data_IF_917603071712
#
_entry.id   IF_917603071712
#
_cell.length_a   1.000
_cell.length_b   1.000
_cell.length_c   1.000
_cell.angle_alpha   90.00
_cell.angle_beta   90.00
_cell.angle_gamma   90.00
#
_symmetry.space_group_name_H-M   'P 1'
#
loop_
_entity.id
_entity.type
_entity.pdbx_description
1 polymer ?
#
# COMPACT_ATOMS: atom_id res chain seq x y z
N UNK A 1 -13.70 6.88 6.21
CA UNK A 1 -13.04 7.97 5.44
C UNK A 1 -13.30 8.84 6.03
N UNK A 2 -12.42 10.10 5.99
CA UNK A 2 -10.89 9.71 6.11
C UNK A 2 -10.14 9.62 7.03
N UNK A 3 -10.50 9.15 8.38
CA UNK A 3 -9.76 9.32 9.53
C UNK A 3 -8.70 8.51 9.67
N UNK A 4 -8.82 6.86 9.06
CA UNK A 4 -7.24 5.87 9.01
C UNK A 4 -6.01 6.93 7.95
N UNK A 5 -6.75 7.44 7.29
CA UNK A 5 -5.72 8.32 5.92
C UNK A 5 -5.04 9.10 6.82
N UNK A 6 -5.92 10.33 7.72
CA UNK A 6 -5.18 11.09 8.76
C UNK A 6 -4.19 10.58 9.77
N UNK A 7 -4.73 9.82 10.08
CA UNK A 7 -3.95 9.48 11.20
C UNK A 7 -2.64 8.16 10.82
N UNK A 8 -2.44 7.80 9.61
CA UNK A 8 -1.09 7.39 9.04
C UNK A 8 -0.68 8.47 8.29
N UNK A 9 -1.54 9.68 7.46
CA UNK A 9 -0.38 11.08 7.48
C UNK A 9 0.44 11.37 8.51
N UNK A 10 -0.49 11.69 10.07
CA UNK A 10 0.18 11.88 11.25
C UNK A 10 1.15 10.94 11.57
N UNK A 11 1.28 9.95 11.48
CA UNK A 11 2.16 9.35 11.92
C UNK A 11 3.46 9.01 10.89
N UNK A 12 3.29 9.86 9.46
CA UNK A 12 4.15 9.87 8.77
C UNK A 12 4.89 10.88 9.36
N UNK A 13 4.66 12.22 9.24
CA UNK A 13 4.80 13.78 9.85
C UNK A 13 5.62 13.27 10.90
N UNK A 14 4.88 12.34 12.20
CA UNK A 14 5.76 12.45 13.36
C UNK A 14 7.00 11.48 13.40
N UNK A 15 6.86 10.53 12.36
CA UNK A 15 8.40 10.06 12.63
C UNK A 15 9.47 11.20 12.02
N UNK A 16 8.76 11.99 10.59
CA UNK A 16 10.06 12.58 10.16
C UNK A 16 10.25 13.54 11.61
N UNK A 17 9.34 14.75 11.86
CA UNK A 17 9.78 15.46 12.90
C UNK A 17 10.34 15.29 14.22
N UNK A 18 10.60 13.74 14.65
CA UNK A 18 11.13 13.52 15.42
C UNK A 18 12.36 12.48 15.21
N UNK A 19 12.82 12.89 14.21
CA UNK A 19 13.60 11.59 13.48
C UNK A 19 15.26 11.62 14.63
N UNK A 20 15.35 12.57 15.18
CA UNK A 20 16.61 12.80 16.27
C UNK A 20 16.37 11.70 16.97
N UNK A 21 15.16 12.16 18.01
CA UNK A 21 15.00 11.39 19.03
C UNK A 21 14.51 9.82 18.71
N UNK A 22 14.01 9.88 17.72
CA UNK A 22 13.80 7.96 16.98
C UNK A 22 15.15 7.58 16.79
N UNK A 23 15.81 8.25 16.54
CA UNK A 23 17.02 7.84 15.66
C UNK A 23 17.15 7.05 14.56
N UNK A 24 16.07 8.10 13.80
CA UNK A 24 15.62 7.17 12.36
C UNK A 24 16.51 7.97 11.38
N UNK A 25 16.29 7.79 10.37
CA UNK A 25 16.56 8.97 9.22
C UNK A 25 15.46 9.55 8.45
N UNK A 26 14.84 10.56 8.59
CA UNK A 26 13.70 11.09 8.05
C UNK A 26 13.10 10.87 6.54
N UNK A 27 14.83 10.95 5.47
CA UNK A 27 14.26 10.91 4.00
C UNK A 27 14.42 9.54 3.53
N UNK A 28 13.85 8.63 4.78
CA UNK A 28 13.92 6.95 4.64
C UNK A 28 12.84 6.78 5.48
N UNK A 29 11.90 7.08 5.35
CA UNK A 29 10.15 6.58 5.61
C UNK A 29 9.52 5.81 4.98
N UNK A 30 9.23 4.58 5.45
CA UNK A 30 8.30 3.37 4.23
C UNK A 30 7.39 3.29 4.97
N UNK A 31 6.41 3.04 3.96
CA UNK A 31 4.99 2.66 4.70
C UNK A 31 4.60 1.44 4.01
N UNK A 32 4.29 0.39 4.68
CA UNK A 32 3.88 -1.01 4.59
C UNK A 32 2.23 -1.63 4.30
N UNK A 33 1.44 -1.85 3.70
CA UNK A 33 0.37 -2.67 3.96
C UNK A 33 -0.33 -3.64 3.44
N UNK A 34 -1.33 -4.52 3.68
CA UNK A 34 -1.67 -5.31 3.40
C UNK A 34 -3.36 -5.39 3.37
N UNK A 35 -3.73 -6.03 2.18
CA UNK A 35 -5.11 -5.90 1.71
C UNK A 35 -5.88 -4.59 1.96
N UNK A 36 -6.41 -4.52 3.06
CA UNK A 36 -7.46 -3.22 3.02
C UNK A 36 -6.39 -2.04 3.74
N UNK A 37 -5.31 -2.55 4.69
CA UNK A 37 -4.37 -1.76 4.91
C UNK A 37 -3.32 -1.60 3.72
N UNK A 38 -3.09 -2.20 2.43
CA UNK A 38 -2.61 -2.19 1.42
C UNK A 38 -3.29 -0.90 0.24
N UNK A 39 -4.77 -1.06 0.92
CA UNK A 39 -5.00 0.37 0.31
C UNK A 39 -5.43 1.64 0.72
N UNK A 40 -4.70 1.51 1.96
CA UNK A 40 -4.57 2.46 3.37
C UNK A 40 -3.28 3.09 2.62
N UNK A 41 -2.81 1.98 2.67
CA UNK A 41 -1.29 3.00 2.18
C UNK A 41 -1.09 3.28 1.08
N UNK A 42 -1.91 2.67 0.03
CA UNK A 42 -2.36 3.31 -1.68
C UNK A 42 -2.50 4.74 -1.60
N UNK A 43 -3.39 4.94 -0.52
CA UNK A 43 -4.45 6.15 -0.83
C UNK A 43 -3.25 7.06 -0.16
N UNK A 44 -2.46 6.97 0.79
CA UNK A 44 -1.36 7.49 1.07
C UNK A 44 -0.31 8.13 0.08
N UNK A 45 0.26 7.15 -0.39
CA UNK A 45 1.03 7.34 -1.71
C UNK A 45 -0.16 8.22 -2.66
N UNK A 46 -1.19 7.69 -3.13
CA UNK A 46 -1.68 8.74 -4.46
C UNK A 46 -2.07 10.40 -4.04
N UNK A 47 -2.54 10.58 -2.65
CA UNK A 47 -3.01 11.39 -1.70
C UNK A 47 -2.29 12.47 -0.94
N UNK A 48 -0.81 12.43 -0.72
CA UNK A 48 0.21 12.70 0.62
C UNK A 48 0.15 14.26 0.40
N UNK A 49 -0.08 14.60 -1.05
CA UNK A 49 0.10 16.32 -1.61
C UNK A 49 -1.25 16.97 -1.43
N UNK A 50 -2.18 16.01 -1.37
CA UNK A 50 -3.95 16.40 -1.39
C UNK A 50 -4.46 15.70 -0.08
N UNK A 51 -4.37 15.34 1.18
CA UNK A 51 -4.62 14.95 2.26
C UNK A 51 -6.07 15.96 2.53
N UNK A 52 -7.37 14.93 2.86
CA UNK A 52 -8.30 15.70 3.44
C UNK A 52 -8.09 16.18 4.45
N UNK A 53 -7.14 15.99 4.91
CA UNK A 53 -6.85 16.60 6.60
C UNK A 53 -5.16 17.33 6.03
N UNK A 54 -5.10 18.29 6.00
CA UNK A 54 -3.66 18.27 5.47
C UNK A 54 -2.71 19.23 6.43
N UNK A 55 -3.25 19.60 7.64
CA UNK A 55 -2.77 20.52 8.97
C UNK A 55 -3.07 19.98 10.09
N UNK A 56 -2.18 19.61 10.97
CA UNK A 56 -2.40 19.08 11.88
C UNK A 56 -1.77 20.13 13.59
N UNK A 57 -2.60 20.45 14.75
CA UNK A 57 -2.18 21.54 15.20
C UNK A 57 -1.23 22.86 14.77
N UNK A 58 -2.24 23.33 13.58
CA UNK A 58 -1.56 24.61 12.46
C UNK A 58 -0.53 24.47 11.97
N UNK A 59 0.09 22.92 11.81
CA UNK A 59 1.02 23.13 10.78
C UNK A 59 0.64 21.69 9.68
N UNK A 60 1.25 22.47 8.59
CA UNK A 60 1.23 21.16 7.35
C UNK A 60 2.20 20.07 7.86
N UNK A 61 0.98 19.09 7.39
CA UNK A 61 1.78 17.32 7.24
C UNK A 61 2.86 17.37 6.39
N UNK A 62 4.15 16.49 7.05
CA UNK A 62 5.05 16.02 6.03
C UNK A 62 4.91 14.97 5.48
N UNK A 63 3.67 14.11 5.51
CA UNK A 63 3.20 13.01 5.27
C UNK A 63 3.98 12.27 3.90
N UNK A 64 4.75 12.83 2.97
CA UNK A 64 5.15 11.77 2.38
C UNK A 64 5.91 10.84 2.21
N UNK A 65 5.55 9.84 2.12
CA UNK A 65 6.76 8.36 2.48
C UNK A 65 7.57 8.45 1.22
N UNK A 66 9.13 7.64 1.67
CA UNK A 66 9.85 7.31 0.75
C UNK A 66 9.67 6.60 -0.23
N UNK A 67 8.71 5.70 0.14
CA UNK A 67 8.85 4.51 -0.61
C UNK A 67 6.92 3.60 0.32
N UNK A 68 6.72 2.68 -0.29
CA UNK A 68 5.80 2.26 0.20
C UNK A 68 5.88 0.39 -0.23
N UNK A 69 5.17 -0.46 0.12
CA UNK A 69 4.75 -2.08 -0.17
C UNK A 69 3.44 -2.32 0.27
N UNK A 70 3.20 -2.69 -0.78
CA UNK A 70 1.39 -2.95 -0.69
C UNK A 70 1.55 -4.87 -1.05
N UNK A 71 1.08 -5.00 0.03
CA UNK A 71 0.95 -6.95 -0.01
C UNK A 71 -0.23 -7.42 -0.24
N UNK A 72 -0.75 -7.67 -1.65
CA UNK A 72 -1.97 -8.37 -2.14
C UNK A 72 -3.28 -7.30 -1.70
N UNK A 73 -2.92 -5.69 -2.03
CA UNK A 73 -3.47 -4.68 -1.39
C UNK A 73 -5.11 -4.40 -2.55
N UNK A 74 -6.30 -4.26 -1.68
CA UNK A 74 -7.50 -3.82 -2.40
C UNK A 74 -7.11 -2.37 -2.85
N UNK A 75 -7.75 -2.71 -4.58
CA UNK A 75 -7.31 -1.22 -5.47
C UNK A 75 -8.54 -0.41 -5.94
N UNK A 76 -9.55 -1.63 -6.61
CA UNK A 76 -10.90 -0.86 -6.92
C UNK A 76 -11.93 -2.04 -6.43
N UNK A 77 -13.23 -1.62 -5.99
CA UNK A 77 -14.21 -1.58 -5.66
C UNK A 77 -14.49 -2.85 -6.67
N UNK A 78 -14.31 -3.30 -7.69
CA UNK A 78 -14.64 -4.10 -8.88
C UNK A 78 -13.41 -5.14 -8.63
N UNK A 79 -12.33 -5.22 -7.84
CA UNK A 79 -11.74 -6.48 -7.45
C UNK A 79 -11.76 -6.68 -5.82
N UNK A 80 -12.55 -6.17 -5.45
CA UNK A 80 -12.95 -6.01 -3.54
C UNK A 80 -14.21 -5.29 -3.24
N UNK A 81 -15.25 -5.18 -3.81
CA UNK A 81 -16.27 -4.50 -3.43
C UNK A 81 -16.67 -4.31 -1.94
N UNK A 82 -16.51 -5.20 -0.97
CA UNK A 82 -16.65 -5.14 0.61
C UNK A 82 -15.82 -4.47 1.29
N UNK A 83 -14.66 -4.16 0.89
CA UNK A 83 -13.60 -3.24 1.55
C UNK A 83 -14.74 -1.88 1.35
N UNK A 84 -15.19 -1.52 0.38
CA UNK A 84 -15.14 -0.16 -0.04
C UNK A 84 -16.42 0.04 0.17
N UNK A 85 -17.53 -1.05 0.40
CA UNK A 85 -18.78 -0.81 1.38
C UNK A 85 -18.35 -0.36 3.10
N UNK A 86 -17.37 -1.43 3.17
CA UNK A 86 -17.32 -1.19 4.71
C UNK A 86 -16.33 0.66 5.30
N UNK A 87 -15.56 0.86 3.85
CA UNK A 87 -14.76 2.22 4.03
C UNK A 87 -15.54 3.35 3.82
N UNK A 88 -16.79 3.16 2.83
CA UNK A 88 -17.16 4.03 2.95
C UNK A 88 -18.80 4.66 3.50
N UNK A 89 -19.07 3.21 4.31
CA UNK A 89 -20.44 3.00 4.29
C UNK A 89 -22.01 3.07 3.49
N UNK A 90 -21.82 2.67 2.62
CA UNK A 90 -22.41 2.46 1.35
C UNK A 90 -23.22 0.92 0.90
N UNK A 91 -24.02 0.59 0.01
CA UNK A 91 -24.28 -0.23 -0.47
C UNK A 91 -23.96 -0.38 -1.93
N UNK A 92 -24.17 0.65 -2.55
CA UNK A 92 -23.43 0.77 -3.84
C UNK A 92 -21.88 1.21 -3.83
N UNK A 93 -21.24 0.14 -4.31
CA UNK A 93 -19.80 0.56 -4.47
C UNK A 93 -19.49 0.87 -5.63
N UNK A 94 -20.37 1.58 -6.89
CA UNK A 94 -19.97 2.20 -8.26
C UNK A 94 -20.71 3.76 -8.46
N UNK A 95 -20.17 4.33 -7.31
CA UNK A 95 -20.48 5.40 -6.59
C UNK A 95 -19.20 6.40 -6.59
N UNK A 96 -19.29 7.95 -7.39
CA UNK A 96 -18.33 8.71 -7.41
C UNK A 96 -17.27 8.79 -5.79
N UNK A 97 -18.05 8.30 -4.24
CA UNK A 97 -17.07 8.29 -3.57
C UNK A 97 -16.07 7.10 -3.64
N UNK A 98 -16.41 5.89 -4.35
CA UNK A 98 -15.34 4.63 -4.24
C UNK A 98 -14.87 5.00 -5.48
N UNK A 99 -14.95 5.52 -6.65
CA UNK A 99 -14.49 5.90 -8.05
C UNK A 99 -12.94 6.62 -7.45
N UNK A 100 -13.44 8.03 -6.26
CA UNK A 100 -12.39 9.05 -6.32
C UNK A 100 -11.53 8.53 -5.69
N UNK A 101 -11.96 7.12 -4.92
CA UNK A 101 -10.84 6.42 -3.75
C UNK A 101 -10.43 4.93 -4.33
N UNK A 102 -10.37 4.67 -5.92
CA UNK A 102 -9.83 3.43 -6.38
C UNK A 102 -8.31 4.26 -7.34
N UNK A 103 -7.78 3.39 -6.20
CA UNK A 103 -6.33 3.98 -6.25
C UNK A 103 -5.56 3.55 -8.20
N UNK A 104 -6.32 3.05 -8.93
CA UNK A 104 -5.72 3.01 -10.04
C UNK A 104 -5.96 4.19 -10.77
N UNK A 105 -7.16 4.87 -10.50
CA UNK A 105 -7.61 5.84 -11.16
C UNK A 105 -7.18 7.47 -10.75
N UNK A 106 -6.05 7.09 -9.66
CA UNK A 106 -5.60 8.32 -9.15
C UNK A 106 -4.22 8.32 -9.13
N UNK A 107 -3.40 7.69 -9.58
CA UNK A 107 -1.88 7.76 -9.57
C UNK A 107 -1.94 8.92 -10.56
N UNK A 108 -0.72 9.38 -9.76
CA UNK A 108 0.26 10.89 -10.84
C UNK A 108 1.74 10.31 -10.76
N UNK A 109 2.54 11.57 -11.44
CA UNK A 109 4.04 11.22 -11.75
C UNK A 109 4.41 11.42 -10.03
N UNK A 110 3.80 11.63 -8.94
CA UNK A 110 4.26 12.54 -7.94
C UNK A 110 4.49 11.04 -7.17
N UNK A 111 3.69 10.13 -7.18
CA UNK A 111 3.10 8.66 -6.39
C UNK A 111 4.72 8.38 -5.45
N UNK A 112 5.42 8.01 -4.79
CA UNK A 112 6.18 7.16 -4.55
C UNK A 112 6.28 5.83 -5.14
N UNK A 113 7.87 5.84 -5.10
CA UNK A 113 8.31 4.40 -5.57
C UNK A 113 7.65 3.00 -4.96
N UNK A 114 7.21 2.42 -5.57
CA UNK A 114 5.73 1.01 -4.93
C UNK A 114 6.68 -0.38 -4.87
N UNK A 115 6.80 -1.11 -3.60
CA UNK A 115 6.95 -2.22 -4.42
C UNK A 115 5.50 -2.89 -4.15
N UNK A 116 4.87 -4.25 -4.88
CA UNK A 116 3.83 -4.67 -4.93
C UNK A 116 3.75 -6.01 -5.02
N UNK A 117 2.90 -6.54 -4.29
CA UNK A 117 3.23 -8.01 -5.06
C UNK A 117 1.73 -8.75 -4.20
N UNK A 118 1.55 -9.80 -5.12
CA UNK A 118 0.07 -10.80 -4.62
C UNK A 118 0.37 -12.10 -5.11
N UNK A 119 -1.10 -13.28 -4.73
CA UNK A 119 -0.43 -14.48 -5.76
C UNK A 119 -1.34 -14.61 -6.16
N UNK A 120 -1.84 -15.62 -7.35
CA UNK A 120 -2.44 -15.77 -8.33
C UNK A 120 -3.51 -16.64 -7.84
N UNK A 121 -3.67 -17.30 -7.02
CA UNK A 121 -4.57 -18.15 -6.33
C UNK A 121 -4.98 -17.26 -4.89
N UNK A 122 -5.27 -15.97 -5.33
CA UNK A 122 -6.13 -15.40 -4.12
C UNK A 122 -7.66 -15.21 -4.69
N UNK A 123 -8.07 -15.70 -3.65
CA UNK A 123 -9.27 -15.68 -4.20
C UNK A 123 -10.31 -15.22 -3.47
N UNK A 124 -10.13 -14.01 -2.61
CA UNK A 124 -10.49 -12.71 -1.44
C UNK A 124 -10.69 -11.39 -2.68
N UNK A 125 -8.92 -10.79 -2.67
CA UNK A 125 -8.61 -9.89 -3.59
C UNK A 125 -8.67 -10.48 -5.22
N UNK A 126 -9.25 -10.34 -6.06
CA UNK A 126 -8.76 -10.68 -7.27
C UNK A 126 -7.35 -9.97 -7.65
N UNK A 127 -6.37 -10.81 -8.21
CA UNK A 127 -5.17 -10.60 -8.29
C UNK A 127 -4.59 -9.46 -9.52
N UNK A 128 -5.91 -9.50 -10.57
CA UNK A 128 -6.35 -8.43 -11.23
C UNK A 128 -5.69 -6.84 -10.71
N UNK A 129 -6.25 -6.29 -9.37
CA UNK A 129 -5.88 -5.09 -8.60
C UNK A 129 -4.39 -5.01 -8.77
N UNK A 130 -3.10 -5.74 -8.17
CA UNK A 130 -2.02 -5.99 -8.44
C UNK A 130 -2.09 -5.43 -10.08
N UNK A 131 -2.28 -6.01 -11.11
CA UNK A 131 -1.78 -5.20 -12.28
C UNK A 131 -2.25 -4.20 -12.89
N UNK A 132 -3.54 -3.87 -12.49
CA UNK A 132 -4.40 -2.51 -12.75
C UNK A 132 -3.51 -1.53 -12.20
N UNK A 133 -2.73 -1.38 -10.52
CA UNK A 133 -2.29 -0.58 -10.21
C UNK A 133 -0.64 0.01 -11.03
N UNK A 134 -0.59 -1.33 -10.87
CA UNK A 134 0.84 -1.64 -11.51
C UNK A 134 1.01 -0.79 -12.60
N UNK A 135 -0.14 -1.41 -13.68
CA UNK A 135 -0.09 -0.73 -14.90
C UNK A 135 -0.27 1.17 -15.03
N UNK A 136 -0.98 1.77 -14.25
CA UNK A 136 -1.23 2.95 -13.79
C UNK A 136 -0.48 3.48 -13.34
N UNK A 137 0.50 2.88 -12.47
CA UNK A 137 2.15 3.20 -11.86
C UNK A 137 3.72 3.51 -13.23
N UNK A 138 3.29 2.40 -13.92
CA UNK A 138 4.46 2.35 -15.35
C UNK A 138 3.94 3.51 -16.26
N UNK A 139 2.82 3.69 -16.49
CA UNK A 139 2.10 4.76 -17.55
C UNK A 139 2.41 6.17 -17.29
N UNK A 140 2.57 6.11 -15.29
CA UNK A 140 3.20 7.38 -15.02
C UNK A 140 4.43 7.81 -14.71
N UNK A 141 5.24 6.89 -14.94
CA UNK A 141 6.81 6.94 -14.98
C UNK A 141 7.62 6.44 -13.39
N UNK A 142 6.27 5.86 -12.79
CA UNK A 142 6.80 5.86 -10.90
C UNK A 142 7.35 4.59 -11.15
N UNK A 143 8.63 4.55 -10.04
CA UNK A 143 9.39 3.59 -9.84
C UNK A 143 8.30 2.18 -9.37
N UNK A 144 7.99 1.00 -9.81
CA UNK A 144 8.08 0.04 -9.46
C UNK A 144 8.52 -0.97 -9.64
N UNK A 145 8.36 -2.05 -8.38
CA UNK A 145 8.69 -3.31 -8.29
C UNK A 145 7.48 -4.55 -8.38
N UNK A 146 7.07 -4.91 -9.23
CA UNK A 146 5.81 -5.91 -8.85
C UNK A 146 6.00 -7.44 -9.05
N UNK A 147 4.87 -8.29 -8.36
CA UNK A 147 5.39 -9.85 -8.28
C UNK A 147 4.01 -10.15 -8.10
N UNK A 148 3.58 -11.11 -8.93
CA UNK A 148 2.61 -12.16 -9.06
C UNK A 148 2.92 -13.38 -8.59
N UNK A 149 2.86 -13.74 -7.35
CA UNK A 149 3.47 -15.27 -7.13
C UNK A 149 2.60 -16.62 -7.09
N UNK A 150 3.02 -17.48 -8.16
CA UNK A 150 1.96 -18.46 -7.99
C UNK A 150 1.33 -19.22 -7.68
N UNK A 151 1.58 -19.18 -5.88
CA UNK A 151 0.71 -19.70 -4.80
C UNK A 151 0.61 -19.70 -4.10
N UNK A 152 -0.83 -19.78 -3.01
CA UNK A 152 -0.89 -19.03 -2.05
C UNK A 152 -2.37 -18.25 -1.85
N UNK A 153 -2.68 -18.62 -0.43
CA UNK A 153 -4.21 -17.67 -0.38
C UNK A 153 -4.32 -16.24 -0.21
N UNK A 154 -4.93 -15.65 0.62
CA UNK A 154 -5.10 -14.38 0.41
C UNK A 154 -4.74 -13.83 2.15
N UNK A 155 -3.95 -13.23 2.38
CA UNK A 155 -3.41 -12.67 4.15
C UNK A 155 -2.38 -13.98 4.55
N UNK A 156 -1.46 -14.14 3.32
CA UNK A 156 -0.04 -14.68 3.35
C UNK A 156 1.07 -14.07 4.23
N UNK A 157 0.95 -13.00 4.47
CA UNK A 157 1.92 -11.32 5.11
C UNK A 157 3.34 -12.07 4.86
N UNK A 158 3.97 -12.63 5.97
CA UNK A 158 5.47 -12.61 5.56
C UNK A 158 5.80 -14.44 5.45
N UNK A 159 4.45 -15.01 4.66
CA UNK A 159 5.17 -16.29 4.30
C UNK A 159 4.88 -17.38 5.10
N UNK A 160 5.06 -17.30 6.59
CA UNK A 160 6.14 -18.27 7.42
C UNK A 160 5.08 -18.63 8.26
N UNK A 161 5.68 -19.44 9.21
CA UNK A 161 4.68 -20.49 10.09
C UNK A 161 4.25 -19.73 11.46
N UNK A 162 4.34 -18.38 11.24
CA UNK A 162 3.47 -17.59 11.85
C UNK A 162 2.18 -17.39 11.39
N UNK A 163 2.12 -17.28 10.29
CA UNK A 163 0.65 -17.24 9.58
C UNK A 163 -0.08 -18.75 8.70
N UNK A 164 0.47 -19.62 9.17
CA UNK A 164 0.47 -20.96 8.21
C UNK A 164 0.25 -21.95 9.19
N UNK A 165 0.10 -23.46 8.83
CA UNK A 165 0.07 -24.53 9.40
C UNK A 165 1.23 -24.97 8.91
N UNK A 166 2.24 -26.29 9.09
CA UNK A 166 2.86 -26.85 8.49
C UNK A 166 2.68 -27.40 7.02
N UNK A 167 1.58 -28.06 7.17
CA UNK A 167 1.06 -28.31 6.24
C UNK A 167 0.80 -27.49 4.46
N UNK A 168 1.15 -26.33 5.00
CA UNK A 168 0.42 -25.11 4.03
C UNK A 168 2.30 -24.72 3.66
N UNK A 169 2.68 -25.20 4.59
CA UNK A 169 4.63 -24.41 4.01
C UNK A 169 4.91 -24.09 1.89
N UNK A 170 4.43 -25.78 1.83
CA UNK A 170 4.72 -25.70 0.37
C UNK A 170 4.28 -24.10 -0.18
N UNK A 171 2.64 -23.63 -0.03
CA UNK A 171 2.26 -22.60 -0.78
C UNK A 171 2.72 -21.71 -0.55
N UNK A 172 3.88 -21.35 0.27
CA UNK A 172 3.97 -20.15 0.91
C UNK A 172 6.00 -20.09 0.46
N UNK A 173 6.14 -21.01 -0.12
CA UNK A 173 7.81 -21.12 0.25
C UNK A 173 7.82 -20.32 -0.79
N UNK A 174 7.84 -20.10 -2.30
CA UNK A 174 7.94 -19.00 -3.29
C UNK A 174 7.33 -17.42 -2.74
N UNK A 175 6.82 -17.40 -2.14
CA UNK A 175 5.72 -16.28 -1.83
C UNK A 175 6.90 -15.45 -0.49
N UNK A 176 7.60 -16.03 0.42
CA UNK A 176 7.69 -15.29 1.71
C UNK A 176 9.15 -15.05 1.22
N UNK A 177 9.88 -15.24 -0.09
CA UNK A 177 10.48 -14.38 -0.33
C UNK A 177 10.79 -13.04 -0.80
N UNK A 178 9.27 -12.50 -0.94
CA UNK A 178 8.86 -10.98 -0.79
C UNK A 178 9.81 -10.01 -0.04
N UNK A 179 9.90 -10.65 1.25
CA UNK A 179 10.33 -9.84 2.01
C UNK A 179 12.16 -9.66 1.73
N UNK A 180 12.72 -10.14 1.18
CA UNK A 180 13.94 -9.82 0.91
C UNK A 180 14.10 -8.90 -0.36
N UNK A 181 12.81 -9.38 -1.11
CA UNK A 181 13.09 -8.28 -2.43
C UNK A 181 12.63 -7.06 -2.17
N UNK A 182 11.72 -6.37 -0.95
CA UNK A 182 11.18 -5.67 -1.06
C UNK A 182 12.13 -4.95 0.09
N UNK A 183 13.27 -5.32 0.59
CA UNK A 183 13.84 -4.93 1.51
C UNK A 183 14.98 -4.17 0.41
N UNK A 184 15.47 -5.07 -0.70
CA UNK A 184 16.44 -5.02 -1.48
C UNK A 184 15.84 -3.76 -2.24
N UNK A 185 14.71 -3.32 -2.90
CA UNK A 185 14.08 -2.61 -3.38
C UNK A 185 13.83 -1.16 -2.51
N UNK A 186 13.71 -1.31 -1.47
CA UNK A 186 13.76 -0.43 -0.29
C UNK A 186 15.01 0.35 -0.32
N UNK A 187 16.29 -0.65 -0.60
CA UNK A 187 17.32 -0.22 -0.19
C UNK A 187 18.09 0.77 -1.44
N UNK A 188 17.83 0.20 -2.56
CA UNK A 188 18.17 0.98 -3.63
C UNK A 188 17.50 2.18 -4.28
N UNK A 189 16.26 2.86 -3.39
CA UNK A 189 15.91 4.13 -3.36
C UNK A 189 16.62 5.33 -3.06
N UNK A 190 16.64 6.25 -3.65
CA UNK A 190 17.64 7.60 -3.37
C UNK A 190 16.53 8.41 -1.64
N UNK A 191 17.46 9.14 -0.83
CA UNK A 191 16.64 9.62 -0.20
C UNK A 191 15.78 10.77 -0.50
N UNK A 192 14.84 11.08 -0.23
CA UNK A 192 13.18 11.49 -0.28
C UNK A 192 13.29 12.71 0.88
N UNK A 193 12.89 13.92 0.55
CA UNK A 193 12.41 15.30 1.13
C UNK A 193 11.01 15.22 1.05
#
# INVERSE_FOLDING_TARGET
>A
YPLALTELACAVDYIKSNAEELHVNPKRVFATGFSAGGHLVGCLANFYKNLPVAEANGKKLNAAPTGVVLGYPVITPDTHGGSFKNLLGVEDVHCEKAEALSLEKTVTPDNPPCFIWTTAEDSCVDPMATVLYTTELLKNKVTVESHIFPYGWHGGSVGDERVYEKADAPLFERTRVWTDMADKFLASLPDRD
#
